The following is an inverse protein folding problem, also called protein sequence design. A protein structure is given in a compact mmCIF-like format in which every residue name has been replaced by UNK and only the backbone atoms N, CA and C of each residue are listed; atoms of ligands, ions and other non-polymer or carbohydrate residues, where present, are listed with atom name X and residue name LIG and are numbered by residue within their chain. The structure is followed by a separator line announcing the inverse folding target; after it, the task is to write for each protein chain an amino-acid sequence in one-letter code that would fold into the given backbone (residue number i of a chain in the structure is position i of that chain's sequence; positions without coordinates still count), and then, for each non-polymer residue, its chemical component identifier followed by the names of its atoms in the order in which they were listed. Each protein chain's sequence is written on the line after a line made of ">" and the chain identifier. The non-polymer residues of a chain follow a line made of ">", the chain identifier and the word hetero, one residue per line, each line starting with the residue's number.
data_IF_759250325065
#
_entry.id   IF_759250325065
#
_cell.length_a   1.000
_cell.length_b   1.000
_cell.length_c   1.000
_cell.angle_alpha   90.00
_cell.angle_beta   90.00
_cell.angle_gamma   90.00
#
_symmetry.space_group_name_H-M   'P 1'
#
loop_
_entity.id
_entity.type
_entity.pdbx_description
1 polymer ?
#
# COMPACT_ATOMS: atom_id res chain seq x y z
N UNK A 1 11.87 0.39 0.03
CA UNK A 1 10.75 -0.08 1.23
C UNK A 1 9.76 1.03 1.41
N UNK A 2 8.60 0.78 0.77
CA UNK A 2 7.54 1.76 0.56
C UNK A 2 6.15 1.41 1.16
N UNK A 3 5.39 1.96 1.77
CA UNK A 3 4.10 1.37 2.69
C UNK A 3 4.34 0.01 3.51
N UNK A 4 5.47 -0.09 4.38
CA UNK A 4 5.26 -0.40 5.84
C UNK A 4 4.38 -0.63 7.06
N UNK A 5 3.71 0.40 6.98
CA UNK A 5 2.63 1.21 7.78
C UNK A 5 0.87 0.74 7.31
N UNK A 6 0.87 0.40 5.93
CA UNK A 6 -0.25 0.18 5.03
C UNK A 6 -0.51 -1.86 5.23
N UNK A 7 1.20 -1.99 5.49
CA UNK A 7 0.89 -3.55 4.67
C UNK A 7 0.68 -3.97 6.45
N UNK A 8 1.22 -3.08 7.61
CA UNK A 8 0.80 -3.67 9.35
C UNK A 8 -0.79 -3.66 9.49
N UNK A 9 -1.24 -2.43 9.07
CA UNK A 9 -2.91 -2.23 9.11
C UNK A 9 -3.59 -3.24 8.81
N UNK A 10 -2.90 -3.72 7.14
CA UNK A 10 -4.05 -4.85 6.17
C UNK A 10 -3.68 -6.24 7.59
N UNK A 11 -2.45 -6.29 8.09
CA UNK A 11 -2.75 -7.38 8.69
C UNK A 11 -2.82 -7.61 9.57
N UNK A 12 -3.44 -6.36 10.64
CA UNK A 12 -4.04 -6.50 11.52
C UNK A 12 -6.12 -6.20 11.33
N UNK A 13 -6.02 -6.50 9.71
CA UNK A 13 -7.55 -6.66 9.19
C UNK A 13 -8.59 -5.20 8.90
N UNK A 14 -7.63 -4.07 9.30
CA UNK A 14 -7.82 -2.91 8.54
C UNK A 14 -7.55 -2.75 7.03
N UNK A 15 -8.53 -2.25 6.32
CA UNK A 15 -8.82 -2.30 4.90
C UNK A 15 -7.95 -1.43 4.39
N UNK A 16 -7.27 -1.90 3.58
CA UNK A 16 -5.93 -0.90 2.92
C UNK A 16 -6.72 0.37 1.90
N UNK A 17 -8.22 0.31 1.76
CA UNK A 17 -9.08 1.16 1.38
C UNK A 17 -9.51 2.44 2.58
N UNK A 18 -9.40 2.17 3.77
CA UNK A 18 -9.39 3.16 4.58
C UNK A 18 -8.05 3.96 5.15
N UNK A 19 -7.02 3.18 5.00
CA UNK A 19 -5.75 3.38 5.73
C UNK A 19 -5.30 4.07 4.65
N UNK A 20 -5.55 4.07 3.40
CA UNK A 20 -5.11 4.63 1.88
C UNK A 20 -5.84 6.05 1.94
N UNK A 21 -6.76 5.98 1.98
CA UNK A 21 -7.79 7.29 2.30
C UNK A 21 -7.49 8.11 3.70
N UNK A 22 -7.04 7.68 4.76
CA UNK A 22 -6.26 8.28 6.04
C UNK A 22 -5.35 9.00 5.58
N UNK A 23 -4.50 8.45 4.53
CA UNK A 23 -3.20 9.12 4.30
C UNK A 23 -3.13 9.52 2.87
N UNK A 24 -4.00 9.21 2.60
CA UNK A 24 -3.96 10.33 1.16
C UNK A 24 -3.15 9.49 -0.28
N UNK A 25 -3.42 8.46 0.04
CA UNK A 25 -2.56 6.95 -1.15
C UNK A 25 -3.90 6.66 -2.07
N UNK A 26 -3.36 6.77 -3.18
CA UNK A 26 -4.92 5.20 -4.00
C UNK A 26 -4.70 4.29 -3.59
N UNK A 27 -5.35 3.78 -3.45
CA UNK A 27 -5.68 2.47 -3.30
C UNK A 27 -5.43 1.32 -4.58
N UNK A 28 -6.06 1.83 -5.72
CA UNK A 28 -5.43 1.25 -6.75
C UNK A 28 -3.54 0.94 -6.84
N UNK A 29 -2.90 2.51 -6.83
CA UNK A 29 -1.62 2.21 -6.75
C UNK A 29 -0.84 1.37 -6.24
N UNK A 30 -1.56 1.44 -4.33
CA UNK A 30 -1.00 0.29 -3.92
C UNK A 30 -1.18 -1.22 -4.50
N UNK A 31 -2.23 -1.54 -4.74
CA UNK A 31 -2.35 -2.99 -5.53
C UNK A 31 -1.97 -3.05 -6.85
N UNK A 32 -1.71 -2.00 -7.63
CA UNK A 32 -0.65 -2.18 -8.95
C UNK A 32 0.44 -2.32 -8.63
N UNK A 33 1.02 -2.23 -7.63
CA UNK A 33 2.62 -2.07 -6.50
C UNK A 33 2.99 -3.13 -6.43
N UNK A 34 1.84 -4.04 -5.33
CA UNK A 34 1.45 -4.80 -4.88
C UNK A 34 2.21 -5.94 -6.18
N UNK A 35 1.04 -5.79 -6.84
CA UNK A 35 1.46 -6.49 -8.56
C UNK A 35 2.38 -6.48 -9.27
N UNK A 36 3.00 -5.65 -9.41
CA UNK A 36 3.96 -5.05 -9.99
C UNK A 36 4.75 -4.58 -9.27
N UNK A 37 5.83 -4.66 -8.38
CA UNK A 37 6.61 -4.55 -7.50
C UNK A 37 7.58 -3.59 -8.88
N UNK A 38 7.86 -2.26 -8.61
CA UNK A 38 8.66 -1.28 -9.40
C UNK A 38 10.17 -2.00 -9.17
N UNK A 39 10.65 -2.83 -10.14
CA UNK A 39 12.15 -2.87 -10.00
C UNK A 39 12.60 -1.49 -9.42
N UNK A 40 13.26 -1.50 -8.33
CA UNK A 40 13.78 -0.47 -8.32
C UNK A 40 15.11 0.28 -9.07
N UNK A 41 15.02 0.64 -10.06
CA UNK A 41 15.77 1.72 -10.95
C UNK A 41 16.69 2.71 -10.47
N UNK A 42 18.06 1.83 -9.61
CA UNK A 42 19.08 2.90 -9.16
C UNK A 42 19.17 4.09 -9.63
#
# INVERSE_FOLDING_TARGET
>A
MMYPLVLDLADDGVPVMVTCRVLGFSTQGFYKRRKMPVLQRD
#
